data_IF_559912523573
#
_entry.id   IF_559912523573
#
_cell.length_a   1.000
_cell.length_b   1.000
_cell.length_c   1.000
_cell.angle_alpha   90.00
_cell.angle_beta   90.00
_cell.angle_gamma   90.00
#
_symmetry.space_group_name_H-M   'P 1'
#
loop_
_entity.id
_entity.type
_entity.pdbx_description
1 polymer ?
#
# COMPACT_ATOMS: atom_id res chain seq x y z
N UNK A 1 -10.61 -18.19 15.43
CA UNK A 1 -10.30 -17.55 15.21
C UNK A 1 -10.67 -16.76 15.43
N UNK A 2 -10.85 -16.76 16.00
CA UNK A 2 -10.52 -15.70 15.98
C UNK A 2 -10.52 -14.94 16.80
N UNK A 3 -10.33 -14.76 17.50
CA UNK A 3 -9.94 -14.08 17.74
C UNK A 3 -9.71 -12.78 17.09
N UNK A 4 -10.14 -13.36 17.38
CA UNK A 4 -9.63 -12.55 15.90
C UNK A 4 -9.98 -11.53 16.12
N UNK A 5 -10.39 -10.55 16.56
CA UNK A 5 -10.57 -8.85 15.86
C UNK A 5 -9.69 -8.37 16.78
N UNK A 6 -8.67 -9.00 17.50
CA UNK A 6 -7.26 -8.39 17.55
C UNK A 6 -6.53 -8.36 16.44
N UNK A 7 -6.84 -9.86 15.76
CA UNK A 7 -5.62 -10.28 15.12
C UNK A 7 -6.10 -9.12 13.62
N UNK A 8 -7.30 -9.46 13.60
CA UNK A 8 -7.52 -8.32 12.68
C UNK A 8 -7.16 -6.99 12.79
N UNK A 9 -7.26 -6.40 13.62
CA UNK A 9 -6.42 -4.92 13.80
C UNK A 9 -5.14 -4.55 13.25
N UNK A 10 -4.48 -6.22 13.26
CA UNK A 10 -2.92 -6.23 12.91
C UNK A 10 -2.66 -6.72 11.66
N UNK A 11 -4.28 -7.67 11.17
CA UNK A 11 -3.77 -8.35 10.07
C UNK A 11 -3.46 -7.13 9.02
N UNK A 12 -2.58 -8.34 7.94
CA UNK A 12 -2.58 -7.22 6.63
C UNK A 12 -3.52 -7.63 5.74
N UNK A 13 -4.13 -6.43 4.71
CA UNK A 13 -5.07 -6.62 4.18
C UNK A 13 -5.21 -7.42 2.66
N UNK A 14 -6.32 -8.03 2.43
CA UNK A 14 -6.42 -8.81 1.29
C UNK A 14 -6.97 -8.15 -0.53
N UNK A 15 -7.28 -7.12 0.01
CA UNK A 15 -7.99 -6.14 -1.24
C UNK A 15 -7.82 -4.62 -0.54
N UNK A 16 -7.94 -3.85 -1.85
CA UNK A 16 -8.33 -2.61 -1.65
C UNK A 16 -7.34 -2.16 -2.25
N UNK A 17 -7.01 -0.60 -2.13
CA UNK A 17 -5.93 0.30 -2.81
C UNK A 17 -4.36 0.30 -1.81
N UNK A 18 -3.53 0.41 -2.58
CA UNK A 18 -2.32 0.57 -2.15
C UNK A 18 -1.64 2.28 -2.43
N UNK A 19 -1.18 2.86 -1.04
CA UNK A 19 -0.64 4.08 -1.49
C UNK A 19 0.89 3.89 -1.51
N UNK A 20 1.52 4.61 -2.51
CA UNK A 20 2.77 4.90 -2.67
C UNK A 20 3.35 5.52 -3.18
N UNK A 21 4.18 6.22 -2.18
CA UNK A 21 4.84 7.40 -2.48
C UNK A 21 6.63 7.09 -2.32
N UNK A 22 7.58 7.04 -3.23
CA UNK A 22 9.25 6.77 -3.22
C UNK A 22 9.88 8.02 -3.07
N UNK A 23 10.99 7.60 -2.61
CA UNK A 23 12.10 8.29 -3.17
C UNK A 23 12.60 7.87 -3.84
N UNK A 24 13.44 8.75 -4.94
CA UNK A 24 14.15 8.09 -6.51
C UNK A 24 15.00 7.22 -6.28
N UNK A 25 15.78 7.11 -5.21
CA UNK A 25 16.64 5.64 -5.09
C UNK A 25 15.84 4.27 -5.47
N UNK A 26 14.52 4.33 -4.79
CA UNK A 26 13.42 3.30 -4.32
C UNK A 26 12.43 3.23 -5.72
N UNK A 27 12.48 3.96 -6.99
CA UNK A 27 11.15 3.91 -7.28
C UNK A 27 11.41 2.71 -8.79
N UNK A 28 12.73 2.08 -8.93
CA UNK A 28 12.92 0.89 -9.52
C UNK A 28 12.30 -0.11 -9.60
N UNK A 29 12.86 -0.81 -7.51
CA UNK A 29 12.06 -1.47 -6.91
C UNK A 29 10.67 -1.43 -6.72
N UNK A 30 10.45 -0.41 -6.41
CA UNK A 30 8.99 0.10 -6.44
C UNK A 30 8.10 -0.07 -7.15
N UNK A 31 8.25 -0.01 -8.49
CA UNK A 31 8.22 -0.67 -9.45
C UNK A 31 7.14 -2.35 -9.32
N UNK A 32 8.58 -3.10 -9.04
CA UNK A 32 8.44 -4.14 -8.92
C UNK A 32 7.00 -4.63 -7.83
N UNK A 33 7.54 -3.77 -6.74
CA UNK A 33 6.33 -4.03 -5.84
C UNK A 33 5.27 -3.79 -5.93
N UNK A 34 4.88 -2.36 -6.81
CA UNK A 34 3.80 -2.27 -7.33
C UNK A 34 3.00 -3.37 -8.26
N UNK A 35 3.73 -3.94 -8.95
CA UNK A 35 3.30 -5.09 -9.86
C UNK A 35 2.82 -5.94 -8.94
N UNK A 36 4.17 -6.04 -7.92
CA UNK A 36 3.53 -7.49 -7.19
C UNK A 36 2.16 -7.44 -6.62
N UNK A 37 1.91 -5.78 -6.05
CA UNK A 37 0.37 -5.84 -5.47
C UNK A 37 -0.41 -6.00 -6.13
N UNK A 38 -0.61 -5.60 -7.62
CA UNK A 38 -1.98 -5.04 -8.54
C UNK A 38 -1.73 -6.52 -8.91
N UNK A 39 -1.00 -7.78 -9.01
CA UNK A 39 -1.31 -9.04 -9.32
C UNK A 39 -1.93 -9.79 -8.03
N UNK A 40 -1.68 -8.69 -7.13
CA UNK A 40 -2.39 -9.73 -5.69
C UNK A 40 -3.64 -8.63 -5.43
N UNK A 41 -4.48 -8.27 -6.44
CA UNK A 41 -6.02 -7.40 -6.58
C UNK A 41 -5.87 -6.11 -5.87
N UNK A 42 -4.59 -5.60 -5.83
CA UNK A 42 -5.14 -4.56 -5.32
C UNK A 42 -5.10 -3.16 -6.09
N UNK A 43 -5.56 -2.09 -6.16
CA UNK A 43 -5.58 -1.30 -6.84
C UNK A 43 -3.94 -0.10 -6.38
N UNK A 44 -3.93 0.47 -7.09
CA UNK A 44 -2.14 1.65 -6.91
C UNK A 44 -2.43 2.71 -6.98
N UNK A 45 -2.00 3.33 -5.91
CA UNK A 45 -2.28 4.76 -5.85
C UNK A 45 -0.97 5.51 -5.46
N UNK A 46 -0.40 6.42 -6.41
CA UNK A 46 0.84 7.21 -6.12
C UNK A 46 0.99 8.39 -6.46
N UNK A 47 1.63 9.27 -5.75
CA UNK A 47 1.89 10.27 -6.26
C UNK A 47 2.77 10.50 -7.63
N UNK A 48 2.59 11.90 -7.82
CA UNK A 48 3.27 12.68 -9.32
C UNK A 48 4.18 11.68 -9.88
N UNK A 49 5.14 12.09 -9.26
CA UNK A 49 6.53 11.71 -9.83
C UNK A 49 6.62 10.17 -9.75
N UNK A 50 6.38 9.49 -8.57
CA UNK A 50 6.39 8.11 -8.72
C UNK A 50 4.78 7.30 -9.39
N UNK A 51 3.45 8.11 -10.02
CA UNK A 51 3.04 7.58 -10.70
C UNK A 51 3.77 7.64 -11.99
N UNK A 52 4.26 8.33 -12.47
CA UNK A 52 5.04 9.00 -13.60
C UNK A 52 6.06 7.71 -13.88
N UNK A 53 6.69 6.87 -13.14
CA UNK A 53 7.56 6.28 -12.92
C UNK A 53 7.14 4.78 -13.40
N UNK A 54 5.77 4.50 -12.43
CA UNK A 54 5.40 3.67 -12.58
C UNK A 54 4.82 3.16 -14.27
N UNK A 55 4.05 4.14 -14.83
CA UNK A 55 3.52 4.37 -15.73
C UNK A 55 4.05 4.57 -17.30
N UNK A 56 5.84 4.62 -16.74
CA UNK A 56 7.03 4.13 -17.89
C UNK A 56 7.12 2.77 -17.94
N UNK A 57 6.87 2.58 -16.45
CA UNK A 57 7.51 0.87 -16.65
C UNK A 57 5.99 -0.24 -16.41
N UNK A 58 5.28 0.35 -16.96
CA UNK A 58 4.27 -0.04 -17.76
C UNK A 58 3.00 -0.75 -15.83
N UNK A 59 3.67 -0.28 -15.00
CA UNK A 59 2.42 -0.46 -14.09
C UNK A 59 1.21 0.51 -13.68
N UNK A 60 0.16 -0.25 -14.03
CA UNK A 60 -1.48 0.43 -13.72
C UNK A 60 -1.31 1.20 -12.57
N UNK A 61 -1.82 2.22 -12.33
CA UNK A 61 -1.52 3.40 -10.93
C UNK A 61 -2.51 4.11 -11.33
N UNK A 62 -3.27 4.92 -10.39
CA UNK A 62 -3.93 6.26 -10.35
C UNK A 62 -2.85 7.25 -9.82
N UNK A 63 -3.17 8.59 -10.25
CA UNK A 63 -2.16 9.45 -9.67
C UNK A 63 -3.35 10.00 -8.54
N UNK A 64 -2.55 10.34 -7.21
CA UNK A 64 -2.86 11.07 -6.10
C UNK A 64 -2.46 11.93 -5.33
N UNK A 65 -2.92 13.38 -4.87
CA UNK A 65 -2.23 14.49 -4.67
C UNK A 65 -1.49 13.99 -3.62
N UNK A 66 -0.77 14.72 -2.82
CA UNK A 66 0.30 14.88 -1.75
C UNK A 66 -0.41 16.29 -1.10
N UNK A 67 -0.36 16.03 0.13
CA UNK A 67 -1.35 17.46 1.04
C UNK A 67 -0.92 18.56 0.76
N UNK A 68 0.14 18.72 0.49
CA UNK A 68 0.88 20.32 -0.01
C UNK A 68 0.36 20.59 -1.64
N UNK A 69 -0.10 19.77 -2.72
CA UNK A 69 -1.04 20.01 -3.99
C UNK A 69 -2.23 20.21 -3.86
N UNK A 70 -3.01 19.90 -3.11
CA UNK A 70 -4.22 21.06 -3.30
C UNK A 70 -5.26 19.51 -2.63
N UNK A 71 -6.97 19.93 -2.89
CA UNK A 71 -7.49 18.85 -2.42
C UNK A 71 -8.36 17.95 -3.62
N UNK A 72 -9.02 16.95 -3.66
CA UNK A 72 -8.78 15.81 -2.53
C UNK A 72 -7.47 15.56 -3.03
N UNK A 73 -6.93 14.92 -1.52
CA UNK A 73 -5.45 14.31 -1.52
C UNK A 73 -5.33 13.23 -0.46
N UNK A 74 -4.21 12.67 -0.63
CA UNK A 74 -4.38 11.29 0.10
C UNK A 74 -4.90 11.26 1.67
N UNK A 75 -4.42 12.65 2.47
CA UNK A 75 -5.83 12.46 3.74
C UNK A 75 -6.39 12.26 3.39
N UNK A 76 -7.43 12.92 2.40
CA UNK A 76 -8.72 12.45 2.11
C UNK A 76 -9.00 11.15 2.14
N UNK A 77 -8.38 10.60 1.08
CA UNK A 77 -8.50 9.01 0.24
C UNK A 77 -8.14 7.81 2.11
N UNK A 78 -6.99 8.39 2.90
CA UNK A 78 -7.13 7.73 3.97
C UNK A 78 -8.37 7.84 5.23
N UNK A 79 -8.60 9.03 5.13
CA UNK A 79 -10.00 9.06 5.88
C UNK A 79 -11.17 9.04 5.71
N UNK A 80 -11.36 8.61 4.31
CA UNK A 80 -12.69 8.15 3.69
C UNK A 80 -12.32 6.26 3.70
N UNK A 81 -11.32 5.87 4.58
CA UNK A 81 -11.22 3.93 4.35
C UNK A 81 -10.74 3.53 3.29
N UNK A 82 -10.95 4.45 2.58
CA UNK A 82 -9.95 3.93 0.35
C UNK A 82 -8.82 2.91 0.90
N UNK A 83 -7.43 3.52 1.48
CA UNK A 83 -6.63 2.85 1.11
C UNK A 83 -6.49 1.89 2.71
N UNK A 84 -5.62 0.83 2.00
CA UNK A 84 -5.97 -0.68 2.59
C UNK A 84 -4.07 -0.65 3.24
N UNK A 85 -3.23 -0.20 2.91
CA UNK A 85 -1.80 -0.13 3.31
C UNK A 85 -0.88 1.13 2.51
N UNK A 86 -0.44 1.39 3.03
CA UNK A 86 0.75 2.55 2.67
C UNK A 86 1.94 2.85 2.86
N UNK A 87 2.86 2.91 1.71
CA UNK A 87 3.99 2.65 1.59
C UNK A 87 4.76 4.03 1.08
N UNK A 88 5.35 4.79 2.10
CA UNK A 88 6.35 6.28 2.06
C UNK A 88 7.77 6.27 2.51
N UNK A 89 8.37 5.95 1.70
CA UNK A 89 10.07 6.32 1.24
C UNK A 89 10.55 7.33 1.36
N UNK A 90 9.55 8.29 0.65
CA UNK A 90 9.46 9.60 0.61
C UNK A 90 9.85 10.66 1.63
N UNK A 91 9.77 10.47 2.56
CA UNK A 91 9.17 11.74 3.97
C UNK A 91 10.46 12.25 4.07
N UNK A 92 11.72 11.80 4.26
CA UNK A 92 12.42 12.93 4.18
C UNK A 92 12.67 13.49 3.04
N UNK A 93 12.43 13.87 2.00
CA UNK A 93 12.21 14.47 1.24
C UNK A 93 10.90 15.17 0.71
N UNK A 94 9.95 14.80 1.18
CA UNK A 94 8.96 15.57 0.90
C UNK A 94 9.01 17.28 1.94
N UNK A 95 7.77 17.79 1.62
CA UNK A 95 7.74 18.93 2.30
C UNK A 95 7.64 18.72 3.84
N UNK A 96 8.03 19.56 4.70
CA UNK A 96 7.86 19.31 5.97
C UNK A 96 6.02 19.39 6.71
N UNK A 97 5.80 18.30 7.01
CA UNK A 97 4.35 18.21 7.84
C UNK A 97 3.63 17.38 6.61
N UNK A 98 4.31 17.18 5.78
CA UNK A 98 3.03 15.81 4.80
C UNK A 98 3.45 14.93 5.16
N UNK A 99 4.74 14.49 5.13
CA UNK A 99 4.98 13.09 5.89
C UNK A 99 4.53 12.83 7.63
N UNK A 100 4.34 13.68 8.04
CA UNK A 100 3.79 13.79 9.28
C UNK A 100 2.24 13.64 9.14
N UNK A 101 1.64 14.82 8.58
CA UNK A 101 0.01 14.12 8.28
C UNK A 101 -0.17 12.96 7.57
N UNK A 102 0.62 12.55 6.95
CA UNK A 102 0.22 10.76 6.37
C UNK A 102 0.26 9.75 7.39
N UNK A 103 1.49 10.30 7.83
CA UNK A 103 1.48 9.33 9.14
C UNK A 103 -0.06 9.27 10.14
N UNK A 104 -0.24 10.78 10.66
CA UNK A 104 -0.63 10.88 11.55
C UNK A 104 -2.50 10.15 11.01
N UNK A 105 -2.58 10.17 9.85
CA UNK A 105 -3.57 9.70 9.11
C UNK A 105 -4.12 8.13 9.20
N UNK A 106 -2.74 7.67 8.73
CA UNK A 106 -3.01 6.23 8.88
C UNK A 106 -3.02 5.47 10.10
N UNK A 107 -2.38 5.70 11.37
CA UNK A 107 -2.06 5.64 12.44
C UNK A 107 -3.68 5.87 12.99
N UNK A 108 -4.39 6.88 12.37
CA UNK A 108 -5.63 6.95 12.99
C UNK A 108 -6.79 6.15 12.96
N UNK A 109 -6.77 6.15 11.03
CA UNK A 109 -6.98 4.95 10.52
C UNK A 109 -7.02 3.68 10.48
N UNK A 110 -6.24 3.03 11.33
CA UNK A 110 -5.91 1.81 11.69
C UNK A 110 -4.80 1.00 10.22
N UNK A 111 -4.69 1.83 9.14
CA UNK A 111 -3.74 1.27 8.03
C UNK A 111 -2.50 1.12 8.16
N UNK A 112 -1.83 -0.42 7.83
CA UNK A 112 -0.53 -0.56 7.88
C UNK A 112 0.24 0.79 7.09
N UNK A 113 1.15 0.69 7.72
CA UNK A 113 2.32 1.99 6.83
C UNK A 113 3.72 1.68 7.25
N UNK A 114 4.37 1.60 5.89
CA UNK A 114 5.64 1.33 5.64
C UNK A 114 6.56 2.46 4.85
N UNK A 115 7.44 2.95 5.62
CA UNK A 115 8.52 3.64 5.64
C UNK A 115 9.58 3.15 4.75
N UNK A 116 10.18 2.18 4.10
CA UNK A 116 11.06 1.64 3.75
C UNK A 116 10.92 0.48 2.78
N UNK A 117 11.46 0.14 1.75
CA UNK A 117 11.27 -1.17 0.98
C UNK A 117 11.09 -2.63 1.39
N UNK A 118 12.56 -2.47 2.50
CA UNK A 118 12.43 -3.72 3.09
C UNK A 118 11.51 -4.41 3.17
N UNK A 119 10.56 -3.66 4.44
CA UNK A 119 9.65 -4.14 4.93
C UNK A 119 8.44 -3.99 4.23
N UNK A 120 8.26 -3.41 3.47
CA UNK A 120 7.06 -2.93 2.37
C UNK A 120 7.23 -4.37 1.75
N UNK A 121 8.64 -4.94 0.62
CA UNK A 121 8.79 -6.04 0.26
C UNK A 121 8.17 -7.50 1.29
N UNK A 122 8.38 -6.87 2.71
CA UNK A 122 7.61 -8.49 3.10
C UNK A 122 6.92 -8.63 3.13
N UNK A 123 5.81 -6.97 3.66
CA UNK A 123 4.50 -7.32 3.74
C UNK A 123 3.82 -7.43 2.63
N UNK A 124 4.59 -7.73 1.35
CA UNK A 124 3.82 -7.80 -0.17
C UNK A 124 3.76 -9.58 -0.18
N UNK A 125 5.07 -10.00 0.02
CA UNK A 125 5.26 -11.66 0.61
C UNK A 125 4.49 -12.03 1.17
N UNK A 126 4.15 -11.70 2.77
CA UNK A 126 3.78 -12.15 3.11
C UNK A 126 1.87 -12.45 3.10
N UNK A 127 1.79 -11.14 2.57
CA UNK A 127 0.10 -11.42 1.61
C UNK A 127 -0.12 -11.96 0.53
N UNK A 128 0.91 -12.18 -0.17
CA UNK A 128 1.03 -13.18 -1.34
C UNK A 128 1.35 -14.88 -0.69
N UNK A 129 1.64 -15.18 0.36
CA UNK A 129 1.50 -16.30 0.99
C UNK A 129 0.35 -16.38 1.75
N UNK A 130 -0.13 -15.59 2.48
CA UNK A 130 -1.65 -15.97 2.63
C UNK A 130 -2.71 -16.24 1.69
N UNK A 131 -2.86 -15.81 0.70
CA UNK A 131 -3.19 -15.80 -0.78
C UNK A 131 -3.01 -17.38 -0.97
N UNK A 132 -1.70 -17.65 -1.25
CA UNK A 132 -1.59 -18.99 -1.73
C UNK A 132 -2.08 -20.10 -1.06
N UNK A 133 -2.02 -19.83 0.60
CA UNK A 133 -2.66 -20.50 1.93
C UNK A 133 -4.17 -20.50 1.21
N UNK A 134 -5.06 -19.99 1.08
CA UNK A 134 -6.28 -19.83 1.11
C UNK A 134 -6.40 -20.74 -0.37
N UNK A 135 -5.92 -20.86 -1.49
CA UNK A 135 -6.78 -21.27 -2.81
C UNK A 135 -6.29 -22.86 -2.31
N UNK A 136 -4.66 -23.06 -1.51
CA UNK A 136 -5.04 -25.02 -1.08
C UNK A 136 -5.62 -25.27 -0.74
N UNK A 137 -6.71 -24.30 -0.02
CA UNK A 137 -7.65 -24.58 1.60
C UNK A 137 -8.61 -24.99 0.99
N UNK A 138 -8.72 -24.00 0.20
CA UNK A 138 -10.25 -23.83 -0.84
C UNK A 138 -10.28 -25.35 -1.37
N UNK A 139 -9.05 -25.46 -2.79
CA UNK A 139 -8.94 -26.58 -3.38
C UNK A 139 -9.03 -28.16 -2.58
N UNK A 140 -8.58 -27.94 -1.28
CA UNK A 140 -8.56 -29.20 -0.47
C UNK A 140 -10.08 -29.44 -0.12
N UNK A 141 -10.64 -28.57 0.43
CA UNK A 141 -12.32 -28.56 0.49
C UNK A 141 -13.30 -29.15 -0.39
N UNK A 142 -12.71 -28.28 -2.01
CA UNK A 142 -13.11 -29.26 -3.08
C UNK A 142 -13.22 -30.29 -3.20
N UNK A 143 -12.08 -31.02 -2.90
CA UNK A 143 -11.79 -32.20 -3.37
C UNK A 143 -12.09 -33.25 -2.21
N UNK A 144 -12.23 -32.85 -1.21
CA UNK A 144 -12.53 -33.32 -0.20
C UNK A 144 -14.04 -33.67 -0.10
#
# INVERSE_FOLDING_TARGET
>A
FVKSQEAAKNALPSSGKVFISLADHDKEQGAVLAKKFSELGFEILATGGTFRHFESRGVKAQMVFKISEGRPNIEDSIRNGEIALAINTSGHKSKQGDAAAIRQAVLKAGVPYFTNMRTAMISANAIASIESAKEVKSLQEYLG
#
